data_IF_868615894579
#
_entry.id   IF_868615894579
#
_cell.length_a   1.000
_cell.length_b   1.000
_cell.length_c   1.000
_cell.angle_alpha   90.00
_cell.angle_beta   90.00
_cell.angle_gamma   90.00
#
_symmetry.space_group_name_H-M   'P 1'
#
loop_
_entity.id
_entity.type
_entity.pdbx_description
1 polymer ?
#
# COMPACT_ATOMS: atom_id res chain seq x y z
N UNK A 1 5.48 -6.67 9.61
CA UNK A 1 5.05 -5.36 9.13
C UNK A 1 3.74 -5.19 9.95
N UNK A 2 3.16 -5.84 10.85
CA UNK A 2 1.76 -5.51 11.65
C UNK A 2 2.34 -4.47 12.98
N UNK A 3 3.29 -4.50 13.28
CA UNK A 3 4.09 -3.70 14.60
C UNK A 3 3.45 -2.21 13.23
N UNK A 4 4.44 -1.46 12.54
CA UNK A 4 4.53 -0.31 11.69
C UNK A 4 2.98 0.28 11.21
N UNK A 5 2.50 -0.63 10.96
CA UNK A 5 1.26 -0.62 10.13
C UNK A 5 0.11 -0.73 10.87
N UNK A 6 -0.29 -0.96 11.97
CA UNK A 6 -1.14 -0.95 13.04
C UNK A 6 -0.65 -0.50 14.33
N UNK A 7 0.27 -0.87 15.02
CA UNK A 7 0.52 -0.50 15.91
C UNK A 7 1.32 0.94 16.39
N UNK A 8 1.69 1.08 15.58
CA UNK A 8 2.45 2.67 15.42
C UNK A 8 1.11 3.48 15.21
N UNK A 9 0.38 3.56 14.10
CA UNK A 9 -0.65 4.81 14.58
C UNK A 9 -1.62 4.28 15.48
N UNK A 10 -1.92 3.04 15.91
CA UNK A 10 -2.83 2.47 17.08
C UNK A 10 -2.19 3.61 18.54
N UNK A 11 -0.91 3.57 18.52
CA UNK A 11 0.02 4.28 19.71
C UNK A 11 0.07 5.89 19.61
N UNK A 12 -0.36 6.27 18.24
CA UNK A 12 -0.37 7.53 18.16
C UNK A 12 -1.58 8.06 18.67
N UNK A 13 -2.69 7.28 18.44
CA UNK A 13 -4.49 7.50 18.29
C UNK A 13 -4.53 7.44 20.03
N UNK A 14 -3.73 6.42 20.91
CA UNK A 14 -4.20 6.03 22.03
C UNK A 14 -3.29 7.71 22.54
N UNK A 15 -1.94 7.68 22.66
CA UNK A 15 -1.43 8.92 23.00
C UNK A 15 -2.40 10.24 23.00
N UNK A 16 -2.92 10.38 21.67
CA UNK A 16 -4.22 11.35 21.49
C UNK A 16 -4.79 11.45 22.90
N UNK A 17 -5.68 10.12 22.98
CA UNK A 17 -7.07 9.80 23.76
C UNK A 17 -5.98 10.31 25.11
N UNK A 18 -5.24 9.60 25.50
CA UNK A 18 -4.23 9.80 26.69
C UNK A 18 -4.66 11.52 27.09
N UNK A 19 -3.98 12.26 26.35
CA UNK A 19 -3.67 13.24 26.52
C UNK A 19 -5.45 14.24 26.60
N UNK A 20 -6.43 13.98 25.59
CA UNK A 20 -7.41 14.51 26.37
C UNK A 20 -8.59 14.49 27.55
N UNK A 21 -7.61 12.86 28.02
CA UNK A 21 -8.39 12.65 29.47
C UNK A 21 -7.55 13.15 30.34
N UNK A 22 -6.34 13.68 30.20
CA UNK A 22 -5.42 14.25 31.34
C UNK A 22 -5.87 15.74 31.47
N UNK A 23 -6.05 16.18 29.98
CA UNK A 23 -5.91 17.48 29.88
C UNK A 23 -7.80 18.18 30.37
N UNK A 24 -8.67 17.65 30.10
CA UNK A 24 -10.01 17.57 29.79
C UNK A 24 -9.84 19.13 29.19
N UNK A 25 -9.36 19.34 28.32
CA UNK A 25 -9.53 20.79 27.72
C UNK A 25 -9.59 20.64 25.67
N UNK A 26 -9.95 21.80 25.33
CA UNK A 26 -9.71 21.74 23.88
C UNK A 26 -8.77 21.69 23.69
N UNK A 27 -7.61 22.05 23.86
CA UNK A 27 -5.92 21.79 23.55
C UNK A 27 -5.77 20.08 23.93
N UNK A 28 -6.33 19.52 24.33
CA UNK A 28 -6.44 17.76 24.76
C UNK A 28 -7.18 17.10 23.12
N UNK A 29 -8.17 17.85 22.67
CA UNK A 29 -9.00 17.63 21.33
C UNK A 29 -8.57 18.22 20.36
N UNK A 30 -7.94 19.33 20.58
CA UNK A 30 -6.55 19.60 19.09
C UNK A 30 -5.56 18.45 19.17
N UNK A 31 -4.98 18.00 20.22
CA UNK A 31 -4.22 16.84 20.41
C UNK A 31 -5.05 15.48 19.86
N UNK A 32 -5.98 15.22 19.78
CA UNK A 32 -6.35 14.08 19.81
C UNK A 32 -6.66 14.12 17.71
N UNK A 33 -7.46 15.56 17.36
CA UNK A 33 -7.20 15.49 16.14
C UNK A 33 -5.71 15.47 15.19
N UNK A 34 -5.20 16.06 16.26
CA UNK A 34 -3.58 16.03 15.21
C UNK A 34 -3.54 14.43 14.93
N UNK A 35 -3.46 13.32 16.35
CA UNK A 35 -3.21 12.00 16.63
C UNK A 35 -4.14 11.54 14.85
N UNK A 36 -4.69 11.49 15.05
CA UNK A 36 -6.29 10.90 14.19
C UNK A 36 -5.35 11.45 12.43
N UNK A 37 -5.36 12.38 12.43
CA UNK A 37 -4.70 12.92 11.26
C UNK A 37 -3.28 12.04 11.31
N UNK A 38 -2.43 12.14 11.83
CA UNK A 38 -0.81 11.64 11.94
C UNK A 38 -1.11 10.33 11.31
N UNK A 39 -2.01 9.21 12.39
CA UNK A 39 -2.09 8.08 11.97
C UNK A 39 -3.08 7.53 10.75
N UNK A 40 -3.75 8.21 10.61
CA UNK A 40 -4.68 8.17 9.20
C UNK A 40 -4.23 7.75 8.13
N UNK A 41 -2.47 9.67 8.03
CA UNK A 41 -1.68 9.50 6.95
C UNK A 41 -1.07 8.30 6.79
N UNK A 42 -0.29 8.02 7.92
CA UNK A 42 0.45 6.30 8.16
C UNK A 42 -0.42 5.18 7.83
N UNK A 43 -1.57 4.88 7.67
CA UNK A 43 -2.34 4.11 7.14
C UNK A 43 -2.71 4.10 5.70
N UNK A 44 -2.86 5.86 5.14
CA UNK A 44 -3.29 5.60 4.09
C UNK A 44 -1.85 5.05 2.96
N UNK A 45 -0.72 5.79 3.56
CA UNK A 45 0.63 5.52 3.34
C UNK A 45 0.92 4.09 3.15
N UNK A 46 0.59 3.25 3.82
CA UNK A 46 0.72 1.81 3.74
C UNK A 46 -0.21 1.14 2.95
N UNK A 47 -1.17 1.92 2.71
CA UNK A 47 -2.40 1.35 1.24
C UNK A 47 -1.62 1.69 0.24
N UNK A 48 -1.36 3.00 -0.43
CA UNK A 48 -0.69 3.37 -1.47
C UNK A 48 0.34 2.68 -2.00
N UNK A 49 1.32 2.38 -0.71
CA UNK A 49 2.46 1.79 -1.33
C UNK A 49 1.99 0.10 -1.59
N UNK A 50 1.22 -0.73 -0.97
CA UNK A 50 1.19 -1.64 -1.00
C UNK A 50 0.43 -1.60 -2.67
N UNK A 51 -0.54 -0.76 -2.80
CA UNK A 51 -1.07 -0.80 -4.65
C UNK A 51 -0.12 -0.80 -5.25
N UNK A 52 1.34 0.16 -5.26
CA UNK A 52 2.75 0.48 -6.01
C UNK A 52 3.09 -0.95 -6.07
N UNK A 53 3.39 -1.50 -5.31
CA UNK A 53 4.09 -2.50 -5.08
C UNK A 53 3.26 -3.26 -6.33
N UNK A 54 2.12 -3.56 -5.75
CA UNK A 54 1.59 -4.75 -6.58
C UNK A 54 1.71 -3.90 -8.02
N UNK A 55 1.44 -2.92 -8.37
CA UNK A 55 1.36 -2.86 -10.14
C UNK A 55 3.18 -2.75 -10.61
N UNK A 56 3.81 -3.03 -9.78
CA UNK A 56 5.23 -3.01 -10.07
C UNK A 56 5.81 -4.70 -10.88
N UNK A 57 5.04 -5.21 -9.74
CA UNK A 57 4.60 -6.69 -9.98
C UNK A 57 3.95 -7.43 -11.19
N UNK A 58 3.33 -6.50 -11.59
CA UNK A 58 2.23 -6.63 -12.97
C UNK A 58 2.96 -6.03 -14.14
N UNK A 59 3.74 -4.62 -13.95
CA UNK A 59 4.48 -4.28 -15.05
C UNK A 59 5.76 -5.34 -15.08
N UNK A 60 6.39 -6.01 -14.44
CA UNK A 60 7.89 -6.78 -14.39
C UNK A 60 7.08 -7.94 -15.00
N UNK A 61 5.99 -8.66 -14.80
CA UNK A 61 5.37 -9.82 -15.89
C UNK A 61 5.19 -9.31 -17.35
N UNK A 62 4.58 -7.83 -17.34
CA UNK A 62 4.40 -8.12 -18.76
C UNK A 62 5.55 -7.04 -19.26
N UNK A 63 6.63 -6.90 -18.91
CA UNK A 63 7.85 -6.83 -19.30
C UNK A 63 8.64 -8.18 -19.78
N UNK A 64 8.58 -8.75 -19.00
CA UNK A 64 8.92 -10.62 -19.37
C UNK A 64 8.23 -11.30 -20.66
N UNK A 65 7.24 -10.84 -20.31
CA UNK A 65 5.78 -11.29 -21.71
C UNK A 65 6.30 -10.49 -23.34
N UNK A 66 6.93 -9.63 -23.18
CA UNK A 66 7.30 -8.75 -24.76
C UNK A 66 8.64 -9.16 -24.86
N UNK A 67 9.27 -9.59 -23.84
CA UNK A 67 10.68 -10.22 -24.49
C UNK A 67 9.99 -11.38 -24.61
N UNK A 68 9.44 -12.38 -24.08
CA UNK A 68 9.13 -13.89 -24.68
C UNK A 68 8.71 -13.78 -26.20
N UNK A 69 7.60 -12.82 -26.29
CA UNK A 69 6.86 -12.08 -27.31
C UNK A 69 8.30 -11.85 -28.78
N UNK A 70 8.97 -10.89 -28.30
CA UNK A 70 9.83 -10.80 -29.11
C UNK A 70 10.90 -11.87 -29.78
N UNK A 71 11.50 -12.38 -28.65
CA UNK A 71 11.80 -13.78 -29.04
C UNK A 71 11.32 -14.92 -29.76
N UNK A 72 10.17 -15.96 -29.61
CA UNK A 72 8.97 -16.29 -30.31
C UNK A 72 7.80 -16.39 -31.12
N UNK A 73 8.01 -14.83 -30.86
CA UNK A 73 7.10 -14.88 -32.02
C UNK A 73 5.35 -14.30 -31.76
N UNK A 74 5.12 -15.98 -30.50
CA UNK A 74 3.65 -15.54 -29.67
C UNK A 74 3.82 -15.04 -28.43
N UNK A 75 2.87 -14.83 -28.04
CA UNK A 75 2.46 -14.49 -26.10
C UNK A 75 2.82 -15.60 -25.41
N UNK A 76 3.81 -15.88 -24.37
CA UNK A 76 4.13 -17.09 -23.56
C UNK A 76 2.51 -18.19 -23.20
N UNK A 77 1.43 -17.13 -23.02
CA UNK A 77 0.06 -17.88 -23.12
C UNK A 77 -0.88 -18.29 -24.17
N UNK A 78 -0.56 -17.71 -25.34
CA UNK A 78 -0.86 -18.55 -26.93
C UNK A 78 -0.22 -19.95 -26.88
N UNK A 79 -1.13 -20.91 -28.37
CA UNK A 79 -0.56 -22.08 -28.10
C UNK A 79 -0.12 -21.64 -29.45
N UNK A 80 1.35 -21.99 -29.76
CA UNK A 80 2.38 -21.49 -31.01
C UNK A 80 1.24 -21.86 -32.18
N UNK A 81 1.11 -20.48 -32.70
CA UNK A 81 0.41 -21.19 -34.31
C UNK A 81 0.85 -22.39 -35.34
N UNK A 82 0.06 -23.06 -35.30
CA UNK A 82 0.28 -24.05 -36.24
C UNK A 82 0.89 -23.93 -37.45
N UNK A 83 0.94 -24.16 -38.23
CA UNK A 83 1.42 -23.32 -39.63
C UNK A 83 0.50 -24.11 -40.55
N UNK A 84 -0.30 -23.36 -41.34
CA UNK A 84 -1.21 -23.75 -42.88
C UNK A 84 -0.42 -24.99 -43.25
N UNK A 85 -0.67 -26.20 -43.59
CA UNK A 85 -0.26 -27.52 -44.92
C UNK A 85 -0.17 -27.11 -45.87
#
# INVERSE_FOLDING_TARGET
MIAVRYVVPGLIVLAGVIALIVTGSLTGLEGLAMGIGVAGSILLLNVLYRVGVSGDVERDREAAARDYLDEHGHWPDEEPARPPR
#
